data_IF_058505466124
#
_entry.id   IF_058505466124
#
_cell.length_a   1.000
_cell.length_b   1.000
_cell.length_c   1.000
_cell.angle_alpha   90.00
_cell.angle_beta   90.00
_cell.angle_gamma   90.00
#
_symmetry.space_group_name_H-M   'P 1'
#
loop_
_entity.id
_entity.type
_entity.pdbx_description
1 polymer ?
#
# COMPACT_ATOMS: atom_id res chain seq x y z
N UNK A 1 50.44 15.48 12.18
CA UNK A 1 49.09 14.57 12.80
C UNK A 1 47.73 15.34 12.92
N UNK A 2 47.26 15.11 12.13
CA UNK A 2 45.65 15.99 12.06
C UNK A 2 44.51 15.01 12.20
N UNK A 3 44.10 15.59 12.95
CA UNK A 3 42.70 14.44 13.84
C UNK A 3 41.51 14.52 12.54
N UNK A 4 41.51 13.26 12.37
CA UNK A 4 40.20 12.53 11.08
C UNK A 4 39.07 13.15 12.18
N UNK A 5 38.56 13.82 10.99
CA UNK A 5 37.02 14.30 11.30
C UNK A 5 35.73 13.28 10.51
N UNK A 6 35.87 12.66 11.33
CA UNK A 6 34.91 11.37 11.21
C UNK A 6 33.44 11.64 11.99
N UNK A 7 32.83 11.95 10.52
CA UNK A 7 31.46 12.47 11.11
C UNK A 7 30.42 10.96 10.88
N UNK A 8 29.76 11.06 12.29
CA UNK A 8 29.32 9.74 12.94
C UNK A 8 27.91 9.75 11.79
N UNK A 9 27.50 10.39 11.09
CA UNK A 9 25.88 10.55 9.80
C UNK A 9 26.56 10.03 8.72
N UNK A 10 27.33 9.02 8.88
CA UNK A 10 27.33 8.25 7.07
C UNK A 10 26.42 6.83 7.52
N UNK A 11 25.48 7.03 7.31
CA UNK A 11 24.23 6.04 7.39
C UNK A 11 24.98 5.33 6.15
N UNK A 12 24.90 4.42 6.08
CA UNK A 12 25.23 3.30 4.93
C UNK A 12 24.40 3.41 3.55
N UNK A 13 24.19 2.63 2.45
CA UNK A 13 23.19 2.65 1.58
C UNK A 13 22.51 2.75 1.95
N UNK A 14 21.45 3.76 1.10
CA UNK A 14 19.82 4.32 1.44
C UNK A 14 19.04 2.65 0.89
N UNK A 15 18.70 1.93 1.69
CA UNK A 15 17.96 0.70 1.31
C UNK A 15 16.07 1.37 1.04
N UNK A 16 16.39 2.15 -0.24
CA UNK A 16 15.14 2.01 -0.80
C UNK A 16 13.97 0.95 -1.24
N UNK A 17 13.59 0.39 0.13
CA UNK A 17 12.46 -0.18 0.17
C UNK A 17 11.46 1.15 0.01
N UNK A 18 10.84 1.38 -0.83
CA UNK A 18 9.94 2.03 -1.25
C UNK A 18 8.66 1.76 -0.31
N UNK A 19 8.28 2.58 0.34
CA UNK A 19 7.34 2.35 1.76
C UNK A 19 6.11 2.21 0.48
N UNK A 20 5.75 1.07 0.42
CA UNK A 20 4.60 0.66 0.15
C UNK A 20 3.73 1.28 0.43
N UNK A 21 3.35 0.69 2.46
CA UNK A 21 2.48 1.24 3.10
C UNK A 21 2.19 2.74 3.49
N UNK A 22 2.89 3.76 2.74
CA UNK A 22 2.88 4.92 2.56
C UNK A 22 2.21 5.39 0.85
N UNK A 23 1.61 4.34 0.16
CA UNK A 23 0.97 4.62 -1.40
C UNK A 23 -0.29 4.90 -0.41
N UNK A 24 -0.97 5.96 -1.79
CA UNK A 24 -2.23 6.58 -1.53
C UNK A 24 -2.95 6.70 -2.90
N UNK A 25 -4.19 6.06 -3.07
CA UNK A 25 -4.90 6.85 -4.90
C UNK A 25 -6.11 7.71 -4.25
N UNK A 26 -5.83 8.65 -4.41
CA UNK A 26 -6.98 9.30 -4.36
C UNK A 26 -8.19 9.61 -5.62
N UNK A 27 -8.90 9.33 -5.30
CA UNK A 27 -10.31 9.28 -6.42
C UNK A 27 -11.46 10.15 -5.81
N UNK A 28 -12.20 10.53 -6.88
CA UNK A 28 -13.63 12.08 -6.66
C UNK A 28 -14.73 10.51 -7.02
N UNK A 29 -15.16 10.95 -5.92
CA UNK A 29 -16.68 9.94 -5.71
C UNK A 29 -17.71 11.04 -5.10
N UNK A 30 -19.21 11.55 -6.17
CA UNK A 30 -19.84 12.25 -5.67
C UNK A 30 -19.75 13.50 -5.81
N UNK A 31 -18.30 14.12 -6.61
CA UNK A 31 -17.74 15.65 -6.17
C UNK A 31 -16.64 15.32 -5.05
N UNK A 32 -16.81 14.52 -4.17
CA UNK A 32 -16.18 14.44 -3.21
C UNK A 32 -14.84 13.71 -3.50
N UNK A 33 -13.65 14.59 -3.22
CA UNK A 33 -12.11 13.56 -2.93
C UNK A 33 -12.27 12.72 -1.68
N UNK A 34 -11.77 11.54 -2.54
CA UNK A 34 -11.27 10.62 -1.45
C UNK A 34 -10.14 9.87 -1.98
N UNK A 35 -9.31 9.72 -0.44
CA UNK A 35 -7.62 8.93 -0.21
C UNK A 35 -8.20 7.65 0.08
N UNK A 36 -7.82 6.88 -0.16
CA UNK A 36 -7.44 5.45 -0.06
C UNK A 36 -5.76 5.35 0.06
N UNK A 37 -5.63 5.17 1.67
CA UNK A 37 -4.06 4.47 1.69
C UNK A 37 -4.05 2.91 1.84
N UNK A 38 -2.67 2.42 1.06
CA UNK A 38 -2.91 0.81 1.23
C UNK A 38 -3.00 -0.04 2.64
N UNK A 39 -2.02 1.33 3.57
CA UNK A 39 -2.42 0.48 4.77
C UNK A 39 -3.92 0.24 5.51
N UNK A 40 -5.13 1.02 4.91
CA UNK A 40 -6.73 1.26 5.26
C UNK A 40 -6.97 -0.13 4.13
N UNK A 41 -6.70 -0.14 3.00
CA UNK A 41 -7.16 -1.46 2.12
C UNK A 41 -6.76 -2.85 3.25
N UNK A 42 -5.39 -2.91 3.41
CA UNK A 42 -4.71 -3.95 4.30
C UNK A 42 -5.49 -4.38 5.53
N UNK A 43 -6.48 -3.23 6.12
CA UNK A 43 -7.12 -3.71 7.37
C UNK A 43 -8.49 -3.92 7.16
N UNK A 44 -9.24 -3.53 5.49
CA UNK A 44 -10.25 -4.08 5.37
C UNK A 44 -10.20 -5.56 5.11
N UNK A 45 -8.98 -6.06 4.11
CA UNK A 45 -8.81 -7.03 3.45
C UNK A 45 -8.67 -8.22 4.68
N UNK A 46 -8.08 -7.97 5.68
CA UNK A 46 -7.50 -9.03 6.58
C UNK A 46 -8.79 -9.21 7.24
N UNK A 47 -9.74 -8.57 7.46
CA UNK A 47 -10.85 -8.79 7.91
C UNK A 47 -11.70 -10.23 6.73
N UNK A 48 -11.37 -9.91 5.32
CA UNK A 48 -12.02 -10.41 4.87
C UNK A 48 -11.12 -12.14 4.90
N UNK A 49 -9.60 -11.68 4.64
CA UNK A 49 -8.89 -13.17 5.09
C UNK A 49 -9.36 -14.23 6.30
N UNK A 50 -9.64 -13.07 7.15
CA UNK A 50 -10.08 -14.23 8.47
C UNK A 50 -11.20 -14.74 8.13
N UNK A 51 -12.13 -13.92 7.61
CA UNK A 51 -13.23 -14.85 7.14
C UNK A 51 -13.05 -16.03 6.17
N UNK A 52 -12.24 -15.65 4.87
CA UNK A 52 -12.41 -16.94 3.82
C UNK A 52 -11.46 -17.92 4.61
N UNK A 53 -10.71 -17.58 5.43
CA UNK A 53 -9.84 -18.87 6.33
C UNK A 53 -10.69 -19.87 7.60
N UNK A 54 -11.38 -18.75 8.23
CA UNK A 54 -12.93 -19.45 8.86
C UNK A 54 -13.64 -20.32 7.80
N UNK A 55 -14.23 -20.19 6.84
CA UNK A 55 -14.93 -20.83 6.02
C UNK A 55 -13.79 -21.70 5.16
N UNK A 56 -12.76 -21.94 5.32
CA UNK A 56 -11.93 -22.91 4.66
C UNK A 56 -11.99 -23.10 3.41
N UNK A 57 -11.98 -21.91 2.71
CA UNK A 57 -11.72 -20.89 1.71
C UNK A 57 -10.14 -20.71 1.04
N UNK A 58 -9.95 -20.41 2.60
CA UNK A 58 -8.01 -20.25 1.98
C UNK A 58 -7.38 -21.35 2.94
N UNK A 59 -6.13 -21.54 3.10
CA UNK A 59 -5.29 -21.87 3.80
C UNK A 59 -4.68 -20.85 4.68
N UNK A 60 -4.40 -19.77 3.91
CA UNK A 60 -3.09 -19.21 4.16
C UNK A 60 -3.98 -17.68 4.28
N UNK A 61 -4.35 -16.94 5.40
CA UNK A 61 -5.02 -15.75 5.67
C UNK A 61 -3.81 -14.46 5.23
N UNK A 62 -2.92 -14.45 5.24
CA UNK A 62 -1.91 -13.41 5.19
C UNK A 62 -1.56 -13.52 3.48
N UNK A 63 -1.32 -14.20 2.57
CA UNK A 63 -0.73 -13.91 1.38
C UNK A 63 -2.29 -13.97 0.65
N UNK A 64 -3.47 -14.41 1.44
CA UNK A 64 -4.76 -14.21 0.50
C UNK A 64 -4.90 -12.95 0.58
N UNK A 65 -4.73 -12.35 1.68
CA UNK A 65 -4.96 -10.74 2.15
C UNK A 65 -4.20 -9.85 1.38
N UNK A 66 -2.79 -10.22 0.97
CA UNK A 66 -1.99 -9.10 0.94
C UNK A 66 -2.61 -8.75 -0.52
N UNK A 67 -2.43 -10.21 -1.16
CA UNK A 67 -3.33 -10.64 -2.63
C UNK A 67 -4.25 -9.77 -3.17
N UNK A 68 -5.27 -9.48 -2.12
CA UNK A 68 -6.62 -9.19 -2.58
C UNK A 68 -6.22 -7.33 -2.02
N UNK A 69 -5.76 -7.56 -1.12
CA UNK A 69 -5.41 -5.62 -0.88
C UNK A 69 -4.39 -4.99 -2.62
N UNK A 70 -3.40 -5.76 -2.57
CA UNK A 70 -3.13 -5.16 -3.80
C UNK A 70 -3.67 -4.91 -5.39
N UNK A 71 -4.52 -5.90 -5.79
CA UNK A 71 -5.71 -6.19 -6.71
C UNK A 71 -6.52 -4.93 -6.80
N UNK A 72 -7.03 -4.67 -5.27
CA UNK A 72 -7.67 -3.64 -5.02
C UNK A 72 -7.07 -2.45 -5.63
N UNK A 73 -6.30 -2.29 -4.88
CA UNK A 73 -5.22 -0.76 -4.95
C UNK A 73 -4.49 -0.68 -6.42
N UNK A 74 -4.41 -1.65 -7.00
CA UNK A 74 -4.38 -1.70 -8.64
C UNK A 74 -5.29 -1.09 -9.39
N UNK A 75 -6.59 -1.63 -9.21
CA UNK A 75 -8.18 -1.26 -9.66
C UNK A 75 -8.20 0.22 -9.61
N UNK A 76 -8.28 0.37 -7.88
CA UNK A 76 -7.70 1.53 -7.57
C UNK A 76 -7.33 2.84 -8.66
N UNK A 77 -6.15 2.45 -8.85
CA UNK A 77 -5.00 2.92 -9.68
C UNK A 77 -5.49 3.22 -11.19
N UNK A 78 -6.23 2.39 -11.69
CA UNK A 78 -7.23 2.34 -12.66
C UNK A 78 -8.13 3.06 -13.10
N UNK A 79 -8.81 3.16 -11.90
CA UNK A 79 -10.13 3.76 -11.93
C UNK A 79 -9.85 5.40 -12.18
N UNK A 80 -8.65 5.61 -11.27
CA UNK A 80 -8.26 7.04 -11.17
C UNK A 80 -7.67 7.26 -12.08
N UNK A 81 -6.90 6.64 -13.48
CA UNK A 81 -6.52 7.15 -14.51
C UNK A 81 -7.40 7.61 -15.72
N UNK A 82 -8.64 6.88 -15.64
CA UNK A 82 -9.72 7.11 -16.41
C UNK A 82 -10.87 7.79 -16.13
N UNK A 83 -10.82 8.41 -14.59
CA UNK A 83 -11.21 9.66 -14.10
C UNK A 83 -10.47 10.91 -14.85
N UNK A 84 -8.98 10.56 -15.08
CA UNK A 84 -8.08 12.10 -15.61
C UNK A 84 -8.80 12.07 -17.02
N UNK A 85 -9.10 10.55 -17.78
CA UNK A 85 -8.76 10.85 -19.55
C UNK A 85 -10.58 11.57 -19.96
N UNK A 86 -11.48 11.52 -18.65
CA UNK A 86 -12.41 12.51 -18.95
C UNK A 86 -13.19 13.54 -18.91
N UNK A 87 -11.24 14.12 -18.29
CA UNK A 87 -11.09 15.52 -18.45
C UNK A 87 -11.08 15.95 -19.43
#
# INVERSE_FOLDING_TARGET
>A
MGPSNINPNSKGPLQNRSNINAQSVTLTVNGQQVVVTYSRLQKIVRGLSKMAYLNGETNDEESYGEEIAEDIFEALKQVKKRQKKKK
#
